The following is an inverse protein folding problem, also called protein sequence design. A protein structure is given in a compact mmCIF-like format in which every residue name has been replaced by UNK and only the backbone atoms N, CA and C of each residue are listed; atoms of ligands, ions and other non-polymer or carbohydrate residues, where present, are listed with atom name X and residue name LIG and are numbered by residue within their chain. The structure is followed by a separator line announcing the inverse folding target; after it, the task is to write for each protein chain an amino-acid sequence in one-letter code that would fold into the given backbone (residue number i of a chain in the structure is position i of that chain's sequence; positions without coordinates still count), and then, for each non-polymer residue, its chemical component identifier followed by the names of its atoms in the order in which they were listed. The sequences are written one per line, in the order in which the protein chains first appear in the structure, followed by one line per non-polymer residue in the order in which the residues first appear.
data_IF_353894345637
#
_entry.id   IF_353894345637
#
_cell.length_a   1.000
_cell.length_b   1.000
_cell.length_c   1.000
_cell.angle_alpha   90.00
_cell.angle_beta   90.00
_cell.angle_gamma   90.00
#
_symmetry.space_group_name_H-M   'P 1'
#
loop_
_entity.id
_entity.type
_entity.pdbx_description
1 polymer ?
#
# COMPACT_ATOMS: atom_id res chain seq x y z
N UNK A 1 25.27 -5.82 -15.39
CA UNK A 1 24.76 -5.89 -14.63
C UNK A 1 23.66 -5.62 -15.26
N UNK A 2 22.42 -5.90 -14.68
CA UNK A 2 21.12 -5.62 -15.25
C UNK A 2 20.61 -4.53 -14.53
N UNK A 3 19.92 -3.51 -14.95
CA UNK A 3 19.47 -2.63 -13.84
C UNK A 3 18.34 -3.74 -13.17
N UNK A 4 17.90 -3.78 -12.18
CA UNK A 4 16.88 -4.14 -11.39
C UNK A 4 15.52 -3.54 -11.48
N UNK A 5 15.12 -3.53 -13.03
CA UNK A 5 14.02 -2.47 -12.92
C UNK A 5 12.67 -2.72 -11.93
N UNK A 6 12.34 -2.51 -11.32
CA UNK A 6 11.23 -2.62 -9.84
C UNK A 6 10.15 -1.83 -10.39
N UNK A 7 8.62 -2.20 -10.23
CA UNK A 7 7.82 -1.97 -10.54
C UNK A 7 7.16 -1.83 -9.46
N UNK A 8 6.45 -0.61 -9.04
CA UNK A 8 5.78 -0.33 -7.42
C UNK A 8 4.37 -0.95 -7.93
N UNK A 9 4.59 -1.52 -6.00
CA UNK A 9 3.67 -2.76 -6.06
C UNK A 9 2.56 -2.78 -6.17
N UNK A 10 1.63 -1.13 -6.16
CA UNK A 10 0.41 -0.44 -6.08
C UNK A 10 0.21 0.16 -7.60
N UNK A 11 1.21 0.79 -8.14
CA UNK A 11 0.56 1.55 -9.47
C UNK A 11 1.36 0.87 -10.81
N UNK A 12 2.34 0.02 -10.50
CA UNK A 12 2.77 -0.24 -11.50
C UNK A 12 3.63 0.04 -12.31
N UNK A 13 4.26 1.31 -11.95
CA UNK A 13 4.82 2.29 -12.27
C UNK A 13 6.41 1.88 -11.90
N UNK A 14 7.47 2.26 -12.90
CA UNK A 14 8.63 1.73 -13.17
C UNK A 14 9.27 2.54 -12.10
N UNK A 15 10.26 2.25 -11.27
CA UNK A 15 10.83 2.55 -10.12
C UNK A 15 12.21 2.99 -9.97
N UNK A 16 13.12 3.55 -9.55
CA UNK A 16 14.36 3.73 -9.56
C UNK A 16 14.76 2.74 -8.38
N UNK A 17 15.62 2.36 -8.20
CA UNK A 17 16.35 1.31 -7.42
C UNK A 17 16.34 2.07 -6.02
N UNK A 18 15.61 1.06 -5.50
CA UNK A 18 15.31 1.98 -3.86
C UNK A 18 15.09 0.65 -3.18
N UNK A 19 15.03 0.50 -1.46
CA UNK A 19 14.81 -0.58 -0.71
C UNK A 19 13.36 -0.47 -0.91
N UNK A 20 12.45 0.07 -0.86
CA UNK A 20 10.99 0.32 -1.33
C UNK A 20 10.40 -0.20 -1.71
N UNK A 21 9.37 -1.08 -1.68
CA UNK A 21 8.26 -1.81 -2.61
C UNK A 21 7.26 -0.98 -3.06
N UNK A 22 7.04 0.65 -2.73
CA UNK A 22 6.18 1.25 -3.55
C UNK A 22 6.81 2.44 -4.00
N UNK A 23 6.84 3.59 -5.05
CA UNK A 23 7.04 4.42 -5.57
C UNK A 23 7.05 5.61 -4.40
N UNK A 24 7.35 6.63 -4.07
CA UNK A 24 6.97 7.94 -3.18
C UNK A 24 5.78 8.81 -2.80
N UNK A 25 5.14 8.24 -4.83
CA UNK A 25 3.87 8.71 -4.47
C UNK A 25 3.08 8.11 -3.80
N UNK A 26 3.08 6.86 -4.22
CA UNK A 26 2.25 5.94 -3.37
C UNK A 26 2.31 5.66 -1.80
N UNK A 27 3.63 6.01 -1.71
CA UNK A 27 4.22 5.83 -0.27
C UNK A 27 3.15 7.07 0.82
N UNK A 28 3.78 8.26 0.20
CA UNK A 28 2.81 9.32 0.63
C UNK A 28 1.41 8.96 0.48
N UNK A 29 0.68 8.52 -0.42
CA UNK A 29 -0.71 8.67 -0.41
C UNK A 29 -0.92 7.60 0.40
N UNK A 30 -0.21 6.21 0.70
CA UNK A 30 -0.38 5.31 1.81
C UNK A 30 -0.56 5.87 3.23
N UNK A 31 0.59 6.31 3.65
CA UNK A 31 0.65 7.33 5.14
C UNK A 31 -0.54 7.92 4.93
N UNK A 32 -1.19 8.73 4.25
CA UNK A 32 -2.32 9.73 4.12
C UNK A 32 -3.42 8.97 4.86
N UNK A 33 -3.81 7.88 3.77
CA UNK A 33 -4.51 6.84 4.02
C UNK A 33 -4.84 6.09 5.45
N UNK A 34 -3.64 5.82 5.83
CA UNK A 34 -2.93 5.51 7.24
C UNK A 34 -3.53 6.01 8.21
N UNK A 35 -3.17 7.46 8.31
CA UNK A 35 -2.96 8.33 8.93
C UNK A 35 -4.87 8.84 9.18
N UNK A 36 -5.35 8.38 8.30
CA UNK A 36 -7.33 8.52 8.05
C UNK A 36 -7.74 7.45 8.92
N UNK A 37 -7.33 6.41 8.13
CA UNK A 37 -8.42 5.21 8.63
C UNK A 37 -7.67 4.63 10.67
N UNK A 38 -6.67 5.13 10.85
CA UNK A 38 -6.38 5.12 12.60
C UNK A 38 -7.16 6.14 13.23
N UNK A 39 -7.51 7.20 12.68
CA UNK A 39 -8.67 8.43 13.38
C UNK A 39 -10.10 7.73 13.16
N UNK A 40 -10.18 7.03 12.14
CA UNK A 40 -11.37 6.56 12.05
C UNK A 40 -11.96 5.12 11.47
N UNK A 41 -11.72 4.27 12.54
CA UNK A 41 -11.86 2.74 12.54
C UNK A 41 -12.65 2.03 11.38
N UNK A 42 -13.31 2.48 11.88
CA UNK A 42 -14.75 1.87 10.67
C UNK A 42 -15.45 2.61 9.27
N UNK A 43 -14.45 3.37 8.40
CA UNK A 43 -14.78 4.50 7.84
C UNK A 43 -14.90 3.10 6.41
N UNK A 44 -16.01 3.78 5.34
CA UNK A 44 -15.66 3.18 3.94
C UNK A 44 -14.54 3.74 3.64
N UNK A 45 -14.33 2.70 1.95
CA UNK A 45 -13.68 2.98 1.35
C UNK A 45 -13.75 4.47 0.66
N UNK A 46 -15.20 4.61 0.28
CA UNK A 46 -15.57 5.85 -0.29
C UNK A 46 -15.24 6.81 0.37
N UNK A 47 -15.54 7.45 2.01
CA UNK A 47 -14.96 7.98 2.70
C UNK A 47 -13.60 8.69 2.85
N UNK A 48 -12.70 7.29 2.99
CA UNK A 48 -11.21 7.24 2.81
C UNK A 48 -11.12 8.18 1.25
N UNK A 49 -11.37 7.55 0.31
CA UNK A 49 -11.05 7.91 -0.64
C UNK A 49 -11.29 9.55 -0.74
N UNK A 50 -12.55 10.11 -0.84
CA UNK A 50 -12.54 11.93 -0.48
C UNK A 50 -11.88 12.28 0.41
N UNK A 51 -11.85 11.70 1.39
CA UNK A 51 -11.07 12.35 2.22
C UNK A 51 -9.62 12.70 2.26
N UNK A 52 -8.86 11.58 1.60
CA UNK A 52 -7.85 11.47 1.33
C UNK A 52 -7.14 12.07 0.08
N UNK A 53 -7.94 12.33 -0.51
CA UNK A 53 -7.90 12.72 -1.89
C UNK A 53 -7.28 11.36 -3.08
N UNK A 54 -7.33 10.49 -2.16
CA UNK A 54 -7.07 9.41 -2.85
C UNK A 54 -7.90 8.42 -3.56
N UNK A 55 -7.70 7.58 -5.01
CA UNK A 55 -8.73 7.47 -6.40
C UNK A 55 -9.41 6.14 -5.47
N UNK A 56 -10.44 6.00 -5.86
CA UNK A 56 -11.17 4.63 -4.79
C UNK A 56 -10.75 3.65 -5.32
N UNK A 57 -9.92 3.11 -6.24
CA UNK A 57 -9.63 1.95 -7.07
C UNK A 57 -8.34 1.45 -5.89
N UNK A 58 -7.37 2.70 -6.20
CA UNK A 58 -6.07 2.84 -5.05
C UNK A 58 -6.61 2.44 -4.02
N UNK A 59 -7.45 3.08 -3.05
CA UNK A 59 -7.48 2.46 -1.65
C UNK A 59 -8.11 1.50 -1.64
N UNK A 60 -8.56 0.86 -2.57
CA UNK A 60 -9.17 -0.79 -2.23
C UNK A 60 -7.89 -1.59 -2.31
N UNK A 61 -6.81 -1.43 -3.57
CA UNK A 61 -5.85 -1.82 -3.53
C UNK A 61 -5.02 -1.69 -2.51
N UNK A 62 -4.76 -0.57 -1.60
CA UNK A 62 -3.95 -0.37 -0.41
C UNK A 62 -4.42 -1.55 0.72
N UNK A 63 -5.96 -1.11 0.38
CA UNK A 63 -6.54 -2.64 1.74
C UNK A 63 -6.16 -3.59 1.24
N UNK A 64 -6.43 -4.10 0.37
CA UNK A 64 -6.15 -5.45 -0.60
C UNK A 64 -4.49 -6.03 -0.17
N UNK A 65 -3.85 -4.68 0.04
CA UNK A 65 -2.35 -4.86 0.25
C UNK A 65 -1.96 -5.30 1.50
N UNK A 66 -2.38 -4.52 2.43
CA UNK A 66 -2.66 -4.53 4.15
C UNK A 66 -3.34 -6.07 4.70
N UNK A 67 -4.05 -6.63 3.72
CA UNK A 67 -4.50 -7.79 4.46
C UNK A 67 -3.53 -8.92 4.25
N UNK A 68 -3.02 -8.98 3.06
CA UNK A 68 -2.16 -9.81 2.17
C UNK A 68 -0.84 -9.87 2.94
N UNK A 69 -0.42 -9.24 3.84
CA UNK A 69 0.71 -9.11 4.96
C UNK A 69 0.09 -9.44 6.20
N UNK A 70 -0.95 -9.84 6.50
CA UNK A 70 -1.26 -10.22 7.72
C UNK A 70 -1.06 -12.07 7.67
N UNK A 71 -1.92 -11.93 6.61
CA UNK A 71 -1.40 -13.28 6.12
C UNK A 71 0.07 -14.19 5.93
N UNK A 72 0.78 -13.38 5.35
CA UNK A 72 2.22 -13.95 5.18
C UNK A 72 3.07 -14.15 6.11
N UNK A 73 2.96 -13.05 7.23
CA UNK A 73 3.53 -12.90 8.50
C UNK A 73 3.34 -14.35 9.45
N UNK A 74 1.94 -14.32 9.30
CA UNK A 74 1.46 -15.95 10.20
C UNK A 74 1.77 -17.20 9.63
N UNK A 75 2.50 -16.68 8.29
CA UNK A 75 3.12 -17.95 7.59
C UNK A 75 4.50 -18.72 7.80
N UNK A 76 5.21 -17.61 8.16
CA UNK A 76 6.55 -17.67 8.44
C UNK A 76 6.23 -17.96 10.08
N UNK A 77 5.89 -17.73 11.10
CA UNK A 77 5.66 -18.10 12.20
C UNK A 77 5.48 -19.71 12.21
N UNK A 78 5.76 -20.60 11.34
CA UNK A 78 5.58 -22.04 11.29
C UNK A 78 6.72 -22.84 10.93
N UNK A 79 7.65 -22.14 10.21
CA UNK A 79 8.77 -22.70 9.93
C UNK A 79 10.25 -22.24 10.44
N UNK A 80 10.17 -21.90 11.57
CA UNK A 80 11.45 -21.94 12.70
C UNK A 80 11.08 -22.69 13.56
#
# INVERSE_FOLDING_TARGET
MGELVRNCRLCQKQMESSPFTMCSKCLTESNRVQSFVAKHPHVSIERISNETEVPYDKVEQMVMLGLNEKDTMESQAKSS
#
